data_IF_214487258950
#
_entry.id   IF_214487258950
#
_cell.length_a   1.000
_cell.length_b   1.000
_cell.length_c   1.000
_cell.angle_alpha   90.00
_cell.angle_beta   90.00
_cell.angle_gamma   90.00
#
_symmetry.space_group_name_H-M   'P 1'
#
loop_
_entity.id
_entity.type
_entity.pdbx_description
1 polymer ?
#
# COMPACT_ATOMS: atom_id res chain seq x y z
N UNK A 1 12.16 3.10 7.75
CA UNK A 1 11.44 1.85 8.41
C UNK A 1 9.63 2.39 7.84
N UNK A 2 9.03 1.67 6.47
CA UNK A 2 8.13 1.81 5.90
C UNK A 2 6.72 0.45 6.39
N UNK A 3 5.87 0.70 6.64
CA UNK A 3 5.27 -0.13 7.44
C UNK A 3 3.69 0.18 6.62
N UNK A 4 3.60 -0.85 6.20
CA UNK A 4 1.92 -0.86 5.75
C UNK A 4 0.94 -1.57 6.79
N UNK A 5 -0.19 -0.83 6.71
CA UNK A 5 -1.02 -1.38 7.44
C UNK A 5 -2.48 -1.73 6.30
N UNK A 6 -2.82 -2.45 6.95
CA UNK A 6 -4.82 -2.83 6.56
C UNK A 6 -5.62 -1.89 7.11
N UNK A 7 -6.64 -1.70 6.96
CA UNK A 7 -7.18 -0.86 7.50
C UNK A 7 -7.74 -1.26 8.74
N UNK A 8 -7.99 -2.38 8.60
CA UNK A 8 -8.38 -3.10 10.37
C UNK A 8 -7.39 -3.07 11.06
N UNK A 9 -6.25 -3.21 10.69
CA UNK A 9 -4.81 -3.47 11.79
C UNK A 9 -4.96 -1.63 11.90
N UNK A 10 -4.86 -0.85 11.50
CA UNK A 10 -4.88 0.56 11.26
C UNK A 10 -6.01 0.56 12.37
N UNK A 11 -6.89 0.38 11.88
CA UNK A 11 -8.26 0.97 13.17
C UNK A 11 -8.00 0.57 14.53
N UNK A 12 -7.42 -1.21 14.21
CA UNK A 12 -6.97 -2.10 15.71
C UNK A 12 -6.18 -0.78 16.81
N UNK A 13 -4.80 -0.54 15.92
CA UNK A 13 -3.77 0.19 16.30
C UNK A 13 -4.82 1.72 16.78
N UNK A 14 -5.77 2.75 16.30
CA UNK A 14 -6.69 3.88 16.66
C UNK A 14 -6.85 3.53 17.63
N UNK A 15 -7.69 2.27 18.27
CA UNK A 15 -8.51 1.86 19.30
C UNK A 15 -7.62 1.36 20.53
N UNK A 16 -6.33 1.03 20.31
CA UNK A 16 -5.29 0.55 21.35
C UNK A 16 -4.64 1.87 22.00
N UNK A 17 -4.37 2.76 21.19
CA UNK A 17 -3.41 3.92 20.97
C UNK A 17 -4.25 4.98 21.50
N UNK A 18 -5.63 5.16 21.26
CA UNK A 18 -6.41 6.30 21.71
C UNK A 18 -6.87 6.34 23.16
N UNK A 19 -6.21 7.97 23.74
CA UNK A 19 -6.75 7.74 24.95
C UNK A 19 -7.68 7.50 25.24
N UNK A 20 -9.02 7.72 24.71
CA UNK A 20 -10.67 7.24 24.79
C UNK A 20 -11.35 7.17 23.34
N UNK A 21 -12.38 6.61 23.50
CA UNK A 21 -13.24 5.90 22.55
C UNK A 21 -13.80 7.53 21.64
N UNK A 22 -14.03 8.48 22.19
CA UNK A 22 -14.35 9.46 21.00
C UNK A 22 -12.55 10.16 20.34
N UNK A 23 -11.72 9.88 20.90
CA UNK A 23 -10.73 10.16 19.56
C UNK A 23 -10.66 9.25 18.76
N UNK A 24 -10.95 8.02 18.94
CA UNK A 24 -11.10 6.73 18.11
C UNK A 24 -12.14 6.40 16.77
N UNK A 25 -13.60 7.87 17.69
CA UNK A 25 -14.57 7.45 16.81
C UNK A 25 -14.13 8.70 15.76
N UNK A 26 -13.39 9.48 16.41
CA UNK A 26 -13.38 10.92 15.34
C UNK A 26 -12.08 10.61 14.38
N UNK A 27 -11.43 10.01 14.51
CA UNK A 27 -10.31 9.25 13.31
C UNK A 27 -10.81 9.49 12.29
N UNK A 28 -11.66 8.66 11.55
CA UNK A 28 -12.41 9.21 10.37
C UNK A 28 -13.45 10.33 10.03
N UNK A 29 -13.26 10.86 10.92
CA UNK A 29 -14.23 12.32 10.69
C UNK A 29 -13.58 13.52 10.83
N UNK A 30 -12.28 13.75 11.29
CA UNK A 30 -11.57 14.86 11.66
C UNK A 30 -10.09 14.98 11.03
N UNK A 31 -9.89 15.38 10.27
CA UNK A 31 -8.52 15.34 9.83
C UNK A 31 -7.17 16.03 10.95
N UNK A 32 -7.92 16.61 11.87
CA UNK A 32 -7.01 17.33 13.33
C UNK A 32 -6.66 16.13 13.53
N UNK A 33 -7.71 15.47 14.39
CA UNK A 33 -7.45 14.17 14.82
C UNK A 33 -7.03 12.75 14.54
N UNK A 34 -6.90 12.75 13.07
CA UNK A 34 -6.40 11.62 12.35
C UNK A 34 -4.66 12.05 12.20
N UNK A 35 -4.64 13.33 11.85
CA UNK A 35 -3.09 13.73 11.93
C UNK A 35 -2.43 13.77 13.11
N UNK A 36 -2.44 14.14 14.25
CA UNK A 36 -2.58 13.68 15.77
C UNK A 36 -2.83 12.09 15.94
N UNK A 37 -3.00 11.26 15.44
CA UNK A 37 -2.92 9.89 15.81
C UNK A 37 -2.19 9.05 15.09
N UNK A 38 -2.03 9.72 13.71
CA UNK A 38 -1.16 9.18 12.67
C UNK A 38 0.21 9.40 13.06
N UNK A 39 0.75 10.73 14.02
CA UNK A 39 1.88 10.73 15.06
C UNK A 39 1.99 10.06 16.07
N UNK A 40 0.99 9.58 16.30
CA UNK A 40 0.99 8.61 17.61
C UNK A 40 1.63 7.08 17.21
N UNK A 41 0.71 6.39 16.18
CA UNK A 41 0.93 5.25 15.85
C UNK A 41 2.22 5.08 15.25
N UNK A 42 2.89 6.29 14.35
CA UNK A 42 4.27 6.46 14.03
C UNK A 42 5.37 6.06 14.80
N UNK A 43 5.01 6.91 16.27
CA UNK A 43 5.73 6.95 17.19
C UNK A 43 6.10 5.71 17.89
N UNK A 44 4.56 5.05 18.19
CA UNK A 44 4.78 3.64 18.81
C UNK A 44 5.31 2.85 17.85
N UNK A 45 5.60 2.36 16.68
CA UNK A 45 5.85 1.96 15.38
C UNK A 45 7.62 2.11 15.56
N UNK A 46 7.95 3.20 15.83
CA UNK A 46 9.46 3.31 16.08
C UNK A 46 9.81 2.99 17.11
N UNK A 47 9.18 3.22 18.68
CA UNK A 47 9.64 2.61 19.62
C UNK A 47 9.50 1.10 19.72
N UNK A 48 8.35 0.63 19.34
CA UNK A 48 8.01 -0.59 19.15
C UNK A 48 9.48 -1.19 18.57
N UNK A 49 9.31 -1.32 17.31
CA UNK A 49 10.99 -1.55 16.46
C UNK A 49 12.19 -1.60 17.37
N UNK A 50 12.35 -0.27 17.72
CA UNK A 50 13.51 0.21 18.79
C UNK A 50 13.69 -0.84 19.78
N UNK A 51 13.00 -1.15 20.65
CA UNK A 51 12.64 -2.52 21.51
C UNK A 51 13.01 -3.76 21.42
N UNK A 52 11.94 -3.90 20.29
CA UNK A 52 12.37 -5.37 19.69
C UNK A 52 12.05 -5.84 18.80
N UNK A 53 13.65 -5.75 18.12
CA UNK A 53 13.07 -6.04 16.31
C UNK A 53 12.62 -7.02 15.81
N UNK A 54 12.80 -7.88 15.86
CA UNK A 54 12.24 -9.43 15.90
C UNK A 54 10.58 -9.81 15.77
N UNK A 55 10.22 -9.23 17.43
CA UNK A 55 8.79 -9.18 17.80
C UNK A 55 7.82 -8.09 16.67
N UNK A 56 8.78 -7.02 16.27
CA UNK A 56 8.17 -6.16 15.25
C UNK A 56 8.12 -6.37 13.98
N UNK A 57 9.12 -7.33 13.69
CA UNK A 57 8.86 -7.59 12.17
C UNK A 57 8.19 -8.88 12.12
N UNK A 58 8.07 -9.61 13.31
CA UNK A 58 6.69 -10.80 13.16
C UNK A 58 5.46 -9.97 13.18
N UNK A 59 4.87 -8.75 13.85
CA UNK A 59 3.93 -8.38 13.86
C UNK A 59 3.43 -7.24 12.33
N UNK A 60 4.24 -6.34 11.94
CA UNK A 60 3.97 -5.49 11.24
C UNK A 60 4.86 -5.35 9.68
N UNK A 61 6.00 -6.32 9.68
CA UNK A 61 6.79 -6.12 8.54
C UNK A 61 5.86 -7.47 7.70
N UNK A 62 5.72 -6.82 6.82
CA UNK A 62 5.18 -7.67 5.52
C UNK A 62 6.29 -8.62 4.91
N UNK A 63 6.03 -9.65 5.02
CA UNK A 63 6.83 -11.13 4.53
C UNK A 63 6.29 -11.85 3.10
N UNK A 64 5.21 -12.03 2.84
CA UNK A 64 4.37 -12.95 1.68
C UNK A 64 2.65 -12.70 1.96
N UNK A 65 1.70 -12.32 1.33
CA UNK A 65 0.35 -12.62 1.18
C UNK A 65 0.00 -13.21 -0.44
N UNK A 66 -0.71 -13.96 -0.11
CA UNK A 66 -1.31 -14.81 -1.38
C UNK A 66 -2.97 -14.27 -1.14
N UNK A 67 -3.27 -14.65 -2.35
CA UNK A 67 -4.76 -14.85 -2.94
C UNK A 67 -5.37 -13.30 -2.78
N UNK A 68 -6.50 -13.17 -2.14
CA UNK A 68 -7.07 -11.77 -1.72
C UNK A 68 -6.53 -10.69 -0.91
N UNK A 69 -5.82 -11.48 -0.13
CA UNK A 69 -4.61 -10.73 0.90
C UNK A 69 -3.62 -10.02 -0.01
N UNK A 70 -3.29 -10.66 -1.01
CA UNK A 70 -2.24 -10.17 -2.04
C UNK A 70 -2.75 -8.94 -2.53
N UNK A 71 -4.16 -9.20 -3.35
CA UNK A 71 -4.83 -8.47 -4.14
C UNK A 71 -5.07 -7.10 -3.23
N UNK A 72 -5.58 -7.08 -1.72
CA UNK A 72 -5.50 -5.63 -0.80
C UNK A 72 -4.64 -5.18 -1.09
N UNK A 73 -3.69 -5.57 -0.25
CA UNK A 73 -2.33 -5.60 -0.18
C UNK A 73 -1.29 -4.79 -1.33
N UNK A 74 -1.16 -5.00 -2.58
CA UNK A 74 -0.64 -5.12 -3.70
C UNK A 74 -1.05 -3.03 -4.31
N UNK A 75 -1.99 -2.53 -4.01
CA UNK A 75 -2.01 -1.48 -4.11
C UNK A 75 -1.68 -0.56 -3.42
N UNK A 76 -1.87 -0.61 -1.73
CA UNK A 76 -1.22 0.00 -0.71
C UNK A 76 0.52 0.08 -1.06
N UNK A 77 1.46 -1.29 -1.42
CA UNK A 77 2.37 -1.65 -1.67
C UNK A 77 3.37 -0.56 -2.74
N UNK A 78 2.49 -0.45 -3.76
CA UNK A 78 2.30 0.22 -4.84
C UNK A 78 2.48 1.54 -4.41
N UNK A 79 1.47 2.18 -4.29
CA UNK A 79 1.48 3.59 -3.62
C UNK A 79 2.39 3.80 -2.60
N UNK A 80 3.06 3.22 -1.55
CA UNK A 80 3.72 3.47 -0.82
C UNK A 80 5.55 3.35 -1.63
N UNK A 81 5.36 2.60 -2.11
CA UNK A 81 6.84 2.49 -3.03
C UNK A 81 7.09 3.45 -4.19
N UNK A 82 5.96 3.78 -4.66
CA UNK A 82 5.53 5.50 -5.64
C UNK A 82 5.87 6.83 -4.27
N UNK A 83 5.66 6.65 -3.46
CA UNK A 83 5.96 7.86 -2.37
C UNK A 83 7.34 7.83 -2.16
N UNK A 84 7.99 6.67 -1.76
CA UNK A 84 9.26 6.23 -1.01
C UNK A 84 10.69 6.34 -2.20
N UNK A 85 9.83 5.97 -3.25
CA UNK A 85 11.25 5.69 -3.84
C UNK A 85 10.77 6.72 -5.35
N UNK A 86 9.75 6.95 -5.82
CA UNK A 86 9.30 7.19 -7.06
C UNK A 86 9.25 6.89 -8.14
N UNK A 87 10.18 5.47 -8.63
CA UNK A 87 10.02 4.79 -9.52
C UNK A 87 9.18 3.99 -10.07
N UNK A 88 7.86 4.17 -9.46
CA UNK A 88 6.74 3.32 -9.99
C UNK A 88 5.37 3.86 -9.20
N UNK A 89 4.21 4.32 -10.01
CA UNK A 89 2.34 4.63 -9.72
C UNK A 89 2.18 4.51 -10.00
N UNK A 90 0.65 3.80 -9.89
CA UNK A 90 -0.92 3.51 -11.00
C UNK A 90 -0.99 4.63 -11.42
N UNK A 91 -1.21 4.56 -12.85
CA UNK A 91 -2.25 5.22 -13.73
C UNK A 91 -0.94 5.95 -14.47
N UNK A 92 -1.57 7.10 -15.12
CA UNK A 92 -0.45 8.52 -15.53
C UNK A 92 -0.43 9.39 -14.76
N UNK A 93 0.90 9.90 -14.70
CA UNK A 93 0.97 11.55 -13.75
C UNK A 93 -0.26 12.62 -14.30
N UNK A 94 -0.45 12.76 -15.21
CA UNK A 94 -1.49 13.44 -15.49
C UNK A 94 -3.08 13.50 -15.28
N UNK A 95 -3.14 12.30 -14.31
CA UNK A 95 -3.87 12.21 -13.69
C UNK A 95 -4.20 11.92 -11.77
N UNK A 96 -3.98 13.40 -11.54
CA UNK A 96 -4.41 13.30 -9.82
C UNK A 96 -6.08 13.11 -10.00
N UNK A 97 -6.65 11.91 -9.46
CA UNK A 97 -5.83 11.77 -7.74
C UNK A 97 -6.89 10.08 -7.31
N UNK A 98 -5.78 9.57 -6.95
CA UNK A 98 -6.50 8.56 -5.81
C UNK A 98 -7.02 9.84 -4.80
N UNK A 99 -8.41 10.37 -4.57
CA UNK A 99 -8.48 10.51 -3.79
C UNK A 99 -8.43 10.12 -2.82
N UNK A 100 -8.10 10.86 -1.57
CA UNK A 100 -7.30 10.52 -0.74
C UNK A 100 -8.70 9.55 0.90
N UNK A 101 -9.32 9.35 -0.11
CA UNK A 101 -10.72 8.65 0.45
C UNK A 101 -10.57 7.36 -0.18
N UNK A 102 -9.56 6.78 -1.20
CA UNK A 102 -9.33 5.39 -2.04
C UNK A 102 -8.31 5.11 -0.64
N UNK A 103 -8.00 5.27 0.53
CA UNK A 103 -6.99 4.88 1.27
C UNK A 103 -7.82 4.39 2.47
N UNK A 104 -9.17 4.99 2.79
CA UNK A 104 -10.28 4.46 3.67
C UNK A 104 -11.04 2.96 3.29
N UNK A 105 -10.72 2.60 1.91
CA UNK A 105 -11.57 1.50 1.31
C UNK A 105 -10.35 0.60 0.13
N UNK A 106 -9.54 -0.62 1.44
CA UNK A 106 -9.58 -1.52 0.46
C UNK A 106 -10.53 -1.92 -0.56
N UNK A 107 -10.62 -0.95 -1.91
CA UNK A 107 -11.37 -1.11 -2.93
C UNK A 107 -10.98 -2.75 -3.45
N UNK A 108 -11.85 -4.05 -2.98
CA UNK A 108 -12.13 -5.18 -3.98
C UNK A 108 -12.18 -4.33 -5.79
N UNK A 109 -10.76 -4.69 -6.17
CA UNK A 109 -10.67 -4.76 -7.77
C UNK A 109 -11.55 -6.15 -8.23
N UNK A 110 -12.13 -5.45 -9.29
CA UNK A 110 -13.43 -6.11 -9.94
C UNK A 110 -12.32 -7.28 -10.72
N UNK A 111 -12.65 -8.68 -10.99
CA UNK A 111 -12.27 -9.14 -11.74
C UNK A 111 -11.67 -8.69 -13.70
N UNK A 112 -13.01 -7.56 -13.65
CA UNK A 112 -12.90 -6.59 -14.73
C UNK A 112 -11.80 -5.37 -14.72
N UNK A 113 -11.41 -4.93 -13.29
CA UNK A 113 -10.44 -3.90 -13.01
C UNK A 113 -9.01 -4.37 -13.71
N UNK A 114 -8.52 -3.51 -14.28
CA UNK A 114 -6.98 -3.39 -14.57
C UNK A 114 -6.05 -2.61 -14.06
N UNK A 115 -5.17 -3.03 -13.30
CA UNK A 115 -4.06 -2.13 -13.00
C UNK A 115 -3.02 -1.79 -14.09
N UNK A 116 -2.93 -0.36 -13.64
CA UNK A 116 -1.98 -0.27 -15.15
C UNK A 116 -0.95 0.60 -13.62
N UNK A 117 0.18 -0.06 -14.23
CA UNK A 117 1.31 0.62 -13.27
C UNK A 117 2.53 1.44 -14.44
N UNK A 118 2.91 2.63 -14.05
CA UNK A 118 3.54 3.14 -14.80
C UNK A 118 4.64 3.32 -14.13
N UNK A 119 6.21 2.81 -14.73
CA UNK A 119 7.37 2.84 -14.63
C UNK A 119 8.48 4.29 -14.58
N UNK A 120 9.01 4.77 -13.80
CA UNK A 120 9.92 6.09 -14.06
C UNK A 120 11.18 5.53 -14.23
N UNK A 121 11.91 6.05 -14.18
CA UNK A 121 13.17 6.06 -14.28
C UNK A 121 13.91 7.31 -14.84
N UNK A 122 15.47 7.62 -14.42
CA UNK A 122 16.22 8.89 -14.72
C UNK A 122 16.88 8.54 -15.65
N UNK A 123 16.98 9.36 -16.73
CA UNK A 123 18.03 9.61 -17.74
C UNK A 123 19.34 9.21 -17.53
N UNK A 124 20.66 9.23 -18.24
CA UNK A 124 21.64 9.09 -17.48
C UNK A 124 22.40 9.71 -16.74
N UNK A 125 21.75 10.98 -16.32
CA UNK A 125 22.27 12.11 -15.14
C UNK A 125 21.38 11.99 -13.86
N UNK A 126 21.27 12.22 -12.07
CA UNK A 126 20.73 11.87 -11.34
C UNK A 126 20.24 12.90 -11.29
N UNK A 127 20.29 14.33 -11.69
CA UNK A 127 19.54 15.76 -11.92
C UNK A 127 18.36 15.87 -12.35
N UNK A 128 18.32 14.74 -13.50
CA UNK A 128 17.38 15.18 -14.53
C UNK A 128 15.73 14.60 -13.64
N UNK A 129 14.71 15.41 -14.37
CA UNK A 129 13.36 14.90 -13.50
C UNK A 129 13.54 13.58 -13.90
N UNK A 130 12.27 12.51 -13.67
CA UNK A 130 11.85 11.42 -14.17
C UNK A 130 11.39 11.28 -14.76
N UNK A 131 11.08 10.36 -16.05
CA UNK A 131 10.64 10.41 -17.04
C UNK A 131 10.02 8.35 -16.98
N UNK A 132 8.84 8.63 -17.86
CA UNK A 132 7.89 7.58 -18.14
C UNK A 132 9.09 6.46 -18.96
N UNK A 133 9.69 5.34 -18.38
CA UNK A 133 10.25 4.63 -19.14
C UNK A 133 9.73 3.31 -19.63
N UNK A 134 8.54 3.22 -18.97
CA UNK A 134 7.08 1.86 -19.82
C UNK A 134 6.39 1.54 -18.87
N UNK A 135 5.34 0.92 -18.92
CA UNK A 135 3.79 0.90 -18.36
C UNK A 135 3.49 -0.40 -18.29
N UNK A 136 2.89 -1.45 -17.45
CA UNK A 136 2.88 -2.69 -16.97
C UNK A 136 0.78 -2.64 -16.85
N UNK A 137 0.38 -3.29 -17.22
CA UNK A 137 -0.87 -3.69 -17.50
C UNK A 137 -1.56 -4.79 -17.15
N UNK A 138 -2.04 -5.33 -16.10
CA UNK A 138 -2.79 -6.53 -16.18
C UNK A 138 -4.10 -6.73 -15.16
N UNK A 139 -4.78 -7.48 -15.18
CA UNK A 139 -6.14 -7.82 -14.73
C UNK A 139 -5.54 -8.33 -12.92
N UNK A 140 -6.77 -7.04 -11.94
CA UNK A 140 -6.52 -6.89 -10.70
C UNK A 140 -6.59 -8.70 -10.14
N UNK A 141 -7.13 -9.25 -10.52
CA UNK A 141 -7.37 -10.63 -10.25
C UNK A 141 -6.39 -11.60 -10.30
N UNK A 142 -5.74 -11.33 -11.08
CA UNK A 142 -4.71 -11.95 -11.40
C UNK A 142 -3.20 -11.69 -10.22
N UNK A 143 -3.66 -11.39 -9.45
CA UNK A 143 -2.32 -11.14 -8.10
C UNK A 143 -1.89 -12.51 -7.35
N UNK A 144 -1.56 -13.71 -7.48
CA UNK A 144 -1.63 -14.75 -6.76
C UNK A 144 -0.91 -14.61 -5.65
N UNK A 145 -0.10 -13.52 -5.37
CA UNK A 145 1.14 -13.26 -4.73
C UNK A 145 1.83 -11.92 -4.32
N UNK A 146 2.07 -11.54 -3.05
CA UNK A 146 2.79 -10.07 -3.39
C UNK A 146 4.19 -10.97 -2.10
N UNK A 147 5.56 -10.14 -2.08
CA UNK A 147 6.20 -10.83 -1.06
C UNK A 147 7.50 -9.28 -1.03
N UNK A 148 8.33 -9.00 0.12
CA UNK A 148 9.19 -8.23 0.18
C UNK A 148 8.82 -7.04 1.13
N UNK A 149 9.29 -5.69 1.06
CA UNK A 149 8.67 -4.45 1.60
C UNK A 149 8.14 -3.65 0.72
N UNK A 150 7.23 -2.44 1.17
CA UNK A 150 7.03 -1.11 0.73
C UNK A 150 8.59 -0.64 -0.08
N UNK A 151 9.74 -0.96 0.10
CA UNK A 151 10.91 -0.29 -0.42
C UNK A 151 11.36 -1.41 -1.51
N UNK A 152 11.27 -2.42 -1.47
CA UNK A 152 10.97 -3.35 -2.28
C UNK A 152 10.57 -4.53 -2.44
N UNK A 153 9.72 -4.78 -2.97
CA UNK A 153 8.60 -6.25 -3.47
C UNK A 153 8.58 -6.45 -4.70
N UNK A 154 8.04 -7.87 -4.69
CA UNK A 154 7.38 -8.71 -6.11
C UNK A 154 6.44 -9.08 -6.04
N UNK A 155 5.39 -8.68 -6.67
CA UNK A 155 4.48 -9.54 -6.85
C UNK A 155 4.34 -10.76 -8.54
N UNK A 156 3.58 -11.59 -7.66
CA UNK A 156 3.27 -12.73 -9.26
C UNK A 156 1.70 -12.99 -9.40
N UNK A 157 1.71 -12.87 -11.27
CA UNK A 157 0.25 -13.25 -11.31
C UNK A 157 0.20 -14.61 -11.73
N UNK A 158 -0.87 -14.63 -11.73
CA UNK A 158 -1.24 -15.93 -11.99
C UNK A 158 -2.27 -15.74 -13.71
N UNK A 159 -2.39 -16.74 -14.64
CA UNK A 159 -2.74 -16.81 -15.91
C UNK A 159 -4.38 -16.83 -15.78
N UNK A 160 -5.03 -15.95 -16.38
CA UNK A 160 -6.48 -16.46 -16.67
C UNK A 160 -6.94 -17.60 -17.48
N UNK A 161 -7.60 -18.48 -16.87
CA UNK A 161 -7.84 -19.85 -17.67
C UNK A 161 -8.81 -19.41 -18.31
N UNK A 162 -9.06 -18.84 -19.60
CA UNK A 162 -10.64 -18.40 -20.53
C UNK A 162 -11.12 -20.33 -20.38
N UNK A 163 -11.86 -20.62 -19.58
CA UNK A 163 -13.06 -22.19 -20.31
C UNK A 163 -13.32 -21.83 -21.09
N UNK A 164 -13.07 -21.49 -22.66
CA UNK A 164 -14.28 -21.44 -23.86
C UNK A 164 -15.10 -22.39 -23.88
N UNK A 165 -16.28 -22.11 -23.70
CA UNK A 165 -17.49 -22.97 -23.79
C UNK A 165 -17.25 -23.67 -25.44
N UNK A 166 -17.79 -24.88 -25.03
CA UNK A 166 -17.86 -25.85 -26.27
C UNK A 166 -18.87 -25.91 -26.71
#
# INVERSE_FOLDING_TARGET
>A
MHVVLLDHEELSLVRELSPNRWQALKYDTSGAVRREMERTISRFLRDSLSKNPEIFRKRFVFRSCYGDEAHMIFLALVNAYSRITGRAAFGDLSEPEFPESLVEDVLYASTADLYQVTLFGRGRWPWFPREIIGRISFPACTIEKVAGSADNFFAATGFLTYAIPS
#
